data_IF_750378277919
#
_entry.id   IF_750378277919
#
_cell.length_a   1.000
_cell.length_b   1.000
_cell.length_c   1.000
_cell.angle_alpha   90.00
_cell.angle_beta   90.00
_cell.angle_gamma   90.00
#
_symmetry.space_group_name_H-M   'P 1'
#
loop_
_entity.id
_entity.type
_entity.pdbx_description
1 polymer ?
#
# COMPACT_ATOMS: atom_id res chain seq x y z
N UNK A 1 18.15 11.93 2.50
CA UNK A 1 16.83 13.23 1.74
C UNK A 1 16.35 12.19 0.42
N UNK A 2 17.07 11.57 -0.65
CA UNK A 2 16.65 10.67 -1.81
C UNK A 2 15.89 9.89 -1.56
N UNK A 3 15.68 8.89 -0.42
CA UNK A 3 15.14 7.73 0.10
C UNK A 3 13.82 8.71 0.51
N UNK A 4 13.27 9.68 1.03
CA UNK A 4 12.25 10.03 1.20
C UNK A 4 11.66 11.04 0.03
N UNK A 5 11.82 10.84 -1.02
CA UNK A 5 11.86 11.97 -2.44
C UNK A 5 11.33 10.93 -2.99
N UNK A 6 12.40 9.41 -2.60
CA UNK A 6 11.45 7.96 -3.99
C UNK A 6 10.43 7.78 -3.01
N UNK A 7 10.31 7.93 -1.95
CA UNK A 7 8.79 7.22 -1.57
C UNK A 7 7.65 7.90 -1.62
N UNK A 8 7.85 9.23 -1.53
CA UNK A 8 7.02 10.36 -2.11
C UNK A 8 6.32 10.17 -3.58
N UNK A 9 7.87 9.95 -4.32
CA UNK A 9 7.23 9.78 -5.93
C UNK A 9 6.42 8.18 -5.94
N UNK A 10 7.19 7.23 -5.57
CA UNK A 10 6.34 5.65 -5.64
C UNK A 10 4.59 6.09 -5.19
N UNK A 11 4.61 6.59 -4.32
CA UNK A 11 2.95 7.07 -3.27
C UNK A 11 2.16 7.55 -4.31
N UNK A 12 3.03 8.63 -4.51
CA UNK A 12 2.15 9.52 -6.33
C UNK A 12 1.67 8.78 -7.54
N UNK A 13 2.89 7.62 -7.77
CA UNK A 13 2.51 7.05 -8.64
C UNK A 13 1.64 5.93 -8.32
N UNK A 14 1.81 5.25 -7.00
CA UNK A 14 0.23 4.35 -6.97
C UNK A 14 -0.77 5.33 -6.80
N UNK A 15 -1.09 6.38 -6.03
CA UNK A 15 -2.68 7.01 -6.12
C UNK A 15 -2.61 6.92 -7.45
N UNK A 16 -1.72 7.49 -8.23
CA UNK A 16 -2.22 8.15 -10.18
C UNK A 16 -2.72 6.61 -10.61
N UNK A 17 -2.18 5.51 -10.00
CA UNK A 17 -2.94 4.03 -10.76
C UNK A 17 -3.90 3.75 -10.46
N UNK A 18 -4.11 3.53 -9.05
CA UNK A 18 -5.42 3.44 -8.05
C UNK A 18 -6.41 4.76 -9.52
N UNK A 19 -6.31 6.03 -9.39
CA UNK A 19 -7.43 6.87 -10.35
C UNK A 19 -7.25 6.66 -11.60
N UNK A 20 -6.51 6.00 -12.15
CA UNK A 20 -6.87 5.65 -13.31
C UNK A 20 -6.98 4.02 -13.81
N UNK A 21 -7.38 3.34 -12.64
CA UNK A 21 -8.36 2.09 -12.57
C UNK A 21 -9.96 2.39 -12.52
N UNK A 22 -10.64 1.83 -13.69
CA UNK A 22 -12.23 1.49 -14.02
C UNK A 22 -12.49 1.53 -12.52
N UNK A 23 -13.60 1.74 -12.02
CA UNK A 23 -14.82 1.47 -11.06
C UNK A 23 -15.11 -0.54 -11.08
N UNK A 24 -14.87 -0.88 -12.47
CA UNK A 24 -15.44 -2.34 -12.89
C UNK A 24 -14.18 -3.08 -12.73
N UNK A 25 -12.74 -2.63 -12.42
CA UNK A 25 -11.95 -3.63 -12.20
C UNK A 25 -11.79 -3.26 -10.94
N UNK A 26 -12.07 -1.96 -10.67
CA UNK A 26 -11.55 -2.22 -8.67
C UNK A 26 -12.39 -3.05 -7.92
N UNK A 27 -13.76 -3.25 -8.82
CA UNK A 27 -14.66 -4.11 -8.45
C UNK A 27 -14.82 -5.32 -8.58
N UNK A 28 -13.56 -6.41 -9.09
CA UNK A 28 -13.58 -7.31 -9.21
C UNK A 28 -12.62 -8.59 -8.30
N UNK A 29 -13.61 -9.23 -8.05
CA UNK A 29 -12.94 -10.27 -6.73
C UNK A 29 -11.60 -11.24 -7.62
N UNK A 30 -10.43 -10.93 -6.81
CA UNK A 30 -9.20 -11.49 -6.46
C UNK A 30 -8.53 -12.13 -5.57
N UNK A 31 -7.76 -13.73 -5.52
CA UNK A 31 -7.34 -13.96 -4.67
C UNK A 31 -5.21 -13.53 -5.11
N UNK A 32 -4.61 -13.15 -4.05
CA UNK A 32 -3.73 -12.98 -3.95
C UNK A 32 -2.80 -14.00 -3.63
N UNK A 33 -1.40 -14.11 -4.28
CA UNK A 33 -0.57 -15.55 -4.02
C UNK A 33 -0.40 -15.43 -2.44
N UNK A 34 -0.26 -14.26 -1.81
CA UNK A 34 -0.39 -13.98 -0.18
C UNK A 34 -1.47 -14.74 0.83
N UNK A 35 -2.69 -14.92 -0.04
CA UNK A 35 -3.67 -15.69 0.36
C UNK A 35 -4.87 -14.56 1.09
N UNK A 36 -4.67 -13.18 0.72
CA UNK A 36 -5.57 -12.34 0.90
C UNK A 36 -6.81 -12.10 -0.63
N UNK A 37 -8.10 -12.42 0.23
CA UNK A 37 -8.97 -12.38 -1.12
C UNK A 37 -10.00 -11.28 -0.89
N UNK A 38 -10.42 -10.38 -1.95
CA UNK A 38 -11.76 -9.73 -1.94
C UNK A 38 -11.53 -9.19 -3.30
N UNK A 39 -12.43 -7.84 -3.52
CA UNK A 39 -12.35 -6.94 -4.49
C UNK A 39 -11.26 -6.57 -4.89
N UNK A 40 -10.81 -5.91 -6.02
CA UNK A 40 -9.12 -5.66 -6.13
C UNK A 40 -9.12 -4.05 -4.74
N UNK A 41 -10.07 -3.17 -4.99
CA UNK A 41 -9.89 -2.28 -4.04
C UNK A 41 -9.60 -2.24 -2.73
N UNK A 42 -10.61 -3.42 -1.78
CA UNK A 42 -10.20 -3.89 -0.90
C UNK A 42 -8.74 -4.36 -0.28
N UNK A 43 -8.13 -5.05 -1.60
CA UNK A 43 -7.11 -6.05 -1.10
C UNK A 43 -5.82 -4.90 -1.52
N UNK A 44 -6.43 -3.82 -2.27
CA UNK A 44 -4.99 -2.57 -2.72
C UNK A 44 -5.06 -2.09 -1.00
N UNK A 45 -6.10 -1.51 -0.67
CA UNK A 45 -6.76 -0.93 0.85
C UNK A 45 -5.66 -1.52 1.96
N UNK A 46 -6.08 -3.27 1.74
CA UNK A 46 -5.76 -3.93 3.06
C UNK A 46 -4.23 -3.69 3.30
N UNK A 47 -3.61 -4.39 1.69
CA UNK A 47 -1.82 -4.57 1.78
C UNK A 47 -1.24 -3.11 2.34
N UNK A 48 -1.65 -2.30 1.50
CA UNK A 48 -0.93 -0.50 1.57
C UNK A 48 -1.27 -0.65 3.07
N UNK A 49 -2.26 -0.71 3.79
CA UNK A 49 -2.74 -0.16 5.21
C UNK A 49 -1.38 -1.01 6.10
N UNK A 50 -1.68 -2.25 5.98
CA UNK A 50 -0.99 -3.50 6.89
C UNK A 50 1.10 -3.10 6.37
N UNK A 51 1.11 -2.93 5.19
CA UNK A 51 2.57 -2.80 5.33
C UNK A 51 3.33 -1.75 5.33
N UNK A 52 2.45 -0.56 5.61
CA UNK A 52 2.77 1.10 5.98
C UNK A 52 2.91 0.63 7.53
N UNK A 53 1.46 0.20 7.85
CA UNK A 53 1.38 0.17 9.70
C UNK A 53 2.98 -0.65 10.26
N UNK A 54 3.36 -1.79 9.51
CA UNK A 54 4.49 -2.23 9.74
C UNK A 54 5.52 -1.60 9.83
N UNK A 55 5.95 -0.98 8.92
CA UNK A 55 7.13 0.18 8.75
C UNK A 55 7.25 1.43 9.54
N UNK A 56 5.78 1.61 9.85
CA UNK A 56 5.67 2.75 10.99
C UNK A 56 6.21 2.56 12.44
N UNK A 57 5.37 0.96 13.18
CA UNK A 57 5.80 -0.23 14.18
C UNK A 57 7.48 0.40 14.23
N UNK A 58 8.25 -0.35 13.17
CA UNK A 58 9.47 -0.50 12.98
C UNK A 58 10.10 0.75 13.74
N UNK A 59 9.67 2.21 12.76
CA UNK A 59 10.24 3.19 13.02
C UNK A 59 10.38 3.87 14.39
N UNK A 60 8.63 3.42 14.66
CA UNK A 60 8.58 3.63 16.34
C UNK A 60 9.92 3.13 17.25
N UNK A 61 9.71 1.56 17.52
CA UNK A 61 10.77 0.49 18.06
C UNK A 61 12.31 1.49 17.51
N UNK A 62 12.66 1.64 16.73
CA UNK A 62 14.02 2.27 16.37
C UNK A 62 14.06 3.68 16.82
N UNK A 63 13.49 4.53 17.17
CA UNK A 63 13.17 5.85 17.71
C UNK A 63 13.10 5.72 18.99
N UNK A 64 12.55 4.44 19.69
CA UNK A 64 12.53 4.13 21.19
C UNK A 64 13.45 4.00 21.83
N UNK A 65 14.33 3.17 20.91
CA UNK A 65 14.96 1.83 21.47
C UNK A 65 16.61 3.64 21.37
N UNK A 66 16.75 4.14 20.44
CA UNK A 66 17.72 4.90 20.41
C UNK A 66 17.94 6.17 21.39
#
# INVERSE_FOLDING_TARGET
EEILAELRSGCAASISAVEATSDELLAKEVTMPWGVSGTLAEVLATSVTGHNATHLDDIERAVRGG
#
